data_IF_967482134090
#
_entry.id   IF_967482134090
#
_cell.length_a   1.000
_cell.length_b   1.000
_cell.length_c   1.000
_cell.angle_alpha   90.00
_cell.angle_beta   90.00
_cell.angle_gamma   90.00
#
_symmetry.space_group_name_H-M   'P 1'
#
loop_
_entity.id
_entity.type
_entity.pdbx_description
1 polymer ?
#
# COMPACT_ATOMS: atom_id res chain seq x y z
N UNK A 1 20.95 23.76 2.42
CA UNK A 1 20.36 23.16 1.34
C UNK A 1 19.01 22.86 1.28
N UNK A 2 18.43 23.74 1.51
CA UNK A 2 16.68 23.08 1.94
C UNK A 2 16.10 22.18 0.59
N UNK A 3 15.79 21.03 0.99
CA UNK A 3 14.93 19.92 0.02
C UNK A 3 13.85 20.25 0.04
N UNK A 4 13.31 20.31 -1.13
CA UNK A 4 11.88 20.82 -1.52
C UNK A 4 11.12 19.99 -1.00
N UNK A 5 10.29 20.40 -0.07
CA UNK A 5 9.52 19.51 0.64
C UNK A 5 8.13 19.37 -0.68
N UNK A 6 8.28 18.09 -1.06
CA UNK A 6 7.44 17.44 -1.57
C UNK A 6 5.62 17.96 -1.14
N UNK A 7 5.15 18.49 -2.07
CA UNK A 7 3.88 18.43 -2.19
C UNK A 7 3.17 17.47 -2.07
N UNK A 8 2.69 16.98 -0.89
CA UNK A 8 2.09 15.75 -0.59
C UNK A 8 0.95 16.23 -1.57
N UNK A 9 0.71 15.27 -2.61
CA UNK A 9 -0.56 14.99 -3.26
C UNK A 9 -1.30 14.02 -2.73
N UNK A 10 -2.43 14.29 -2.17
CA UNK A 10 -3.36 13.69 -1.78
C UNK A 10 -3.85 12.67 -2.62
N UNK A 11 -4.31 12.55 -3.79
CA UNK A 11 -4.86 11.89 -4.45
C UNK A 11 -4.04 10.65 -4.66
N UNK A 12 -2.64 11.30 -4.77
CA UNK A 12 -1.43 10.64 -5.90
C UNK A 12 -0.63 8.99 -4.49
N UNK A 13 -0.66 10.41 -3.59
CA UNK A 13 -0.35 9.42 -2.25
C UNK A 13 -1.37 8.41 -1.87
N UNK A 14 -2.71 8.58 -1.69
CA UNK A 14 -3.63 8.02 -1.29
C UNK A 14 -4.02 6.76 -2.18
N UNK A 15 -3.58 6.45 -3.61
CA UNK A 15 -3.78 5.67 -4.43
C UNK A 15 -2.28 4.68 -4.07
N UNK A 16 -0.98 5.62 -3.90
CA UNK A 16 0.12 5.21 -3.86
C UNK A 16 0.29 3.68 -2.88
N UNK A 17 -0.62 4.39 -1.19
CA UNK A 17 -0.75 3.54 -0.03
C UNK A 17 -0.97 2.49 -0.42
N UNK A 18 -2.60 2.29 -1.15
CA UNK A 18 -2.71 0.93 -1.09
C UNK A 18 -1.87 0.28 -2.53
N UNK A 19 -1.52 0.76 -3.46
CA UNK A 19 -0.45 -0.07 -4.09
C UNK A 19 0.57 -0.51 -3.82
N UNK A 20 1.32 -0.26 -2.60
CA UNK A 20 2.25 -0.60 -1.99
C UNK A 20 1.90 -1.85 -0.87
N UNK A 21 0.67 -2.09 -0.46
CA UNK A 21 0.23 -3.06 0.13
C UNK A 21 0.08 -4.00 -0.77
N UNK A 22 -0.37 -3.93 -1.91
CA UNK A 22 -0.40 -5.01 -3.14
C UNK A 22 1.01 -5.69 -3.86
N UNK A 23 2.27 -4.48 -3.83
CA UNK A 23 3.35 -5.08 -4.47
C UNK A 23 4.27 -5.48 -3.21
N UNK A 24 4.17 -5.01 -2.43
CA UNK A 24 4.88 -5.54 -0.68
C UNK A 24 4.17 -7.21 -0.63
N UNK A 25 3.14 -7.57 -0.47
CA UNK A 25 2.19 -8.81 -0.66
C UNK A 25 2.97 -9.95 -2.26
N UNK A 26 2.75 -9.06 -2.97
CA UNK A 26 3.16 -9.69 -4.45
C UNK A 26 4.59 -9.90 -4.26
N UNK A 27 5.79 -9.29 -3.73
CA UNK A 27 7.11 -9.03 -3.61
C UNK A 27 7.57 -10.60 -2.59
N UNK A 28 6.55 -10.18 -1.90
CA UNK A 28 6.85 -11.62 -0.73
C UNK A 28 6.07 -12.78 -1.60
N UNK A 29 5.24 -13.14 -2.32
CA UNK A 29 4.67 -13.79 -3.02
C UNK A 29 5.81 -14.72 -4.09
N UNK A 30 6.76 -13.74 -4.72
CA UNK A 30 7.06 -14.12 -5.77
C UNK A 30 8.62 -14.61 -5.35
N UNK A 31 9.02 -14.09 -4.41
CA UNK A 31 10.82 -14.12 -3.36
C UNK A 31 10.34 -16.05 -2.97
N UNK A 32 8.67 -16.05 -2.34
CA UNK A 32 8.78 -17.88 -2.02
C UNK A 32 8.86 -18.66 -2.83
N UNK A 33 8.39 -18.07 -3.83
CA UNK A 33 8.52 -18.95 -5.08
C UNK A 33 9.73 -19.36 -5.97
N UNK A 34 10.45 -17.80 -5.66
CA UNK A 34 12.02 -17.72 -6.55
C UNK A 34 12.79 -16.94 -5.86
N UNK A 35 13.45 -17.64 -4.04
CA UNK A 35 14.03 -16.65 -3.91
C UNK A 35 15.18 -16.14 -4.29
N UNK A 36 15.74 -16.27 -5.07
CA UNK A 36 16.79 -15.41 -5.88
C UNK A 36 16.54 -14.03 -6.49
N UNK A 37 15.36 -13.76 -6.13
CA UNK A 37 14.87 -12.29 -6.90
C UNK A 37 15.15 -11.38 -5.62
N UNK A 38 15.19 -11.75 -4.43
CA UNK A 38 15.08 -11.22 -2.98
C UNK A 38 15.87 -10.03 -3.11
N UNK A 39 17.17 -10.20 -3.68
CA UNK A 39 18.60 -9.43 -3.59
C UNK A 39 18.30 -8.07 -4.55
N UNK A 40 16.90 -8.32 -5.85
CA UNK A 40 17.38 -7.36 -6.30
C UNK A 40 15.40 -6.69 -6.61
N UNK A 41 14.69 -7.18 -6.27
CA UNK A 41 13.10 -7.40 -6.38
C UNK A 41 12.68 -5.94 -5.91
N UNK A 42 12.98 -5.23 -4.95
CA UNK A 42 13.04 -4.73 -4.06
C UNK A 42 13.81 -2.96 -4.74
N UNK A 43 14.82 -3.12 -5.11
CA UNK A 43 15.36 -1.76 -6.00
C UNK A 43 14.11 -1.91 -7.32
N UNK A 44 14.10 -2.72 -8.20
CA UNK A 44 12.97 -2.43 -9.45
C UNK A 44 11.87 -2.05 -9.24
N UNK A 45 11.20 -2.84 -7.62
CA UNK A 45 9.91 -2.11 -7.61
C UNK A 45 10.12 -0.86 -7.10
N UNK A 46 10.93 -0.08 -6.28
CA UNK A 46 11.01 1.42 -5.90
C UNK A 46 10.82 1.87 -7.35
N UNK A 47 11.93 1.40 -7.90
CA UNK A 47 11.87 2.55 -9.70
C UNK A 47 10.30 2.41 -10.42
N UNK A 48 10.03 1.15 -10.54
CA UNK A 48 9.10 1.16 -11.36
C UNK A 48 7.10 1.77 -10.45
N UNK A 49 7.41 1.91 -9.24
CA UNK A 49 6.56 2.48 -8.42
C UNK A 49 6.91 4.30 -8.69
N UNK A 50 8.19 4.46 -8.88
CA UNK A 50 8.30 6.18 -8.85
C UNK A 50 8.47 6.46 -10.62
N UNK A 51 8.14 5.73 -10.96
CA UNK A 51 7.67 6.01 -12.55
C UNK A 51 6.47 6.09 -12.83
N UNK A 52 5.67 4.93 -12.16
CA UNK A 52 4.12 5.21 -11.77
C UNK A 52 3.68 6.75 -11.07
N UNK A 53 4.39 6.62 -10.14
CA UNK A 53 4.12 8.28 -9.78
C UNK A 53 4.28 9.32 -10.74
N UNK A 54 5.11 9.31 -11.79
CA UNK A 54 5.33 10.15 -12.33
C UNK A 54 4.31 10.25 -13.41
N UNK A 55 3.64 9.34 -14.10
CA UNK A 55 2.47 8.68 -14.38
C UNK A 55 0.73 9.29 -14.08
N UNK A 56 1.36 9.01 -12.78
CA UNK A 56 -0.14 9.89 -11.92
C UNK A 56 -0.15 11.55 -11.80
N UNK A 57 0.91 11.83 -11.84
CA UNK A 57 1.02 13.19 -12.11
C UNK A 57 0.75 13.75 -13.43
N UNK A 58 0.86 12.57 -14.56
CA UNK A 58 0.61 13.18 -15.76
C UNK A 58 -0.82 13.58 -16.05
N UNK A 59 -0.79 14.49 -16.86
CA UNK A 59 -2.35 14.97 -17.73
C UNK A 59 -2.99 14.51 -18.67
N UNK A 60 -3.68 13.96 -18.77
CA UNK A 60 -4.98 13.50 -20.12
C UNK A 60 -5.36 14.47 -20.55
N UNK A 61 -6.07 14.21 -21.71
CA UNK A 61 -6.35 15.74 -22.56
C UNK A 61 -7.85 15.03 -22.86
N UNK A 62 -9.43 15.44 -22.45
CA UNK A 62 -10.64 15.26 -22.66
C UNK A 62 -11.26 16.55 -23.08
N UNK A 63 -11.39 16.55 -24.75
CA UNK A 63 -11.55 17.83 -25.25
C UNK A 63 -10.63 18.77 -25.02
N UNK A 64 -11.66 20.26 -24.40
CA UNK A 64 -10.76 20.80 -24.30
C UNK A 64 -9.70 21.25 -22.39
N UNK A 65 -10.64 20.09 -21.94
CA UNK A 65 -9.93 20.03 -20.55
C UNK A 65 -8.27 19.10 -20.52
N UNK A 66 -7.75 19.34 -19.09
CA UNK A 66 -6.43 19.04 -19.12
C UNK A 66 -6.49 18.38 -17.29
N UNK A 67 -6.64 17.51 -17.53
CA UNK A 67 -7.06 16.35 -15.91
C UNK A 67 -5.82 15.45 -15.61
N UNK A 68 -5.64 15.51 -14.61
CA UNK A 68 -4.18 14.26 -13.62
C UNK A 68 -4.81 13.47 -14.28
N UNK A 69 -3.78 12.26 -14.03
CA UNK A 69 -3.96 11.07 -14.04
C UNK A 69 -5.09 10.77 -12.66
N UNK A 70 -3.86 10.92 -11.92
CA UNK A 70 -4.73 10.79 -10.33
C UNK A 70 -5.90 11.11 -10.00
N UNK A 71 -6.64 12.36 -10.35
CA UNK A 71 -8.09 12.89 -10.50
C UNK A 71 -8.78 11.90 -11.20
N UNK A 72 -8.34 11.93 -12.37
CA UNK A 72 -9.47 10.91 -13.04
C UNK A 72 -9.88 9.60 -12.27
N UNK A 73 -8.48 9.06 -11.84
CA UNK A 73 -8.72 7.38 -11.30
C UNK A 73 -9.80 7.32 -10.06
N UNK A 74 -9.72 8.56 -9.02
CA UNK A 74 -10.41 8.80 -8.25
C UNK A 74 -11.23 9.72 -8.54
N UNK A 75 -12.03 9.98 -9.52
CA UNK A 75 -12.92 11.31 -9.82
C UNK A 75 -14.58 10.23 -10.06
N UNK A 76 -15.10 10.88 -9.90
CA UNK A 76 -16.88 10.06 -10.42
C UNK A 76 -16.77 9.99 -11.85
N UNK A 77 -16.26 10.42 -13.11
CA UNK A 77 -16.49 9.83 -14.42
C UNK A 77 -15.97 8.47 -14.77
N UNK A 78 -16.48 7.48 -14.79
CA UNK A 78 -16.21 6.03 -15.27
C UNK A 78 -15.89 6.03 -16.83
N UNK A 79 -16.64 6.82 -17.45
CA UNK A 79 -15.81 6.84 -19.19
C UNK A 79 -14.73 7.38 -19.18
N UNK A 80 -14.33 8.39 -18.35
CA UNK A 80 -12.94 9.06 -18.34
C UNK A 80 -11.64 7.68 -17.49
N UNK A 81 -12.07 7.19 -16.50
CA UNK A 81 -11.65 6.11 -15.56
C UNK A 81 -11.26 5.03 -16.96
N UNK A 82 -12.00 4.62 -17.43
CA UNK A 82 -12.12 3.52 -18.40
C UNK A 82 -11.70 3.54 -19.52
N UNK A 83 -11.60 4.84 -20.02
CA UNK A 83 -10.43 5.76 -21.09
C UNK A 83 -9.01 5.09 -20.86
N UNK A 84 -8.80 5.58 -19.12
CA UNK A 84 -6.53 5.36 -18.92
C UNK A 84 -6.84 3.89 -18.97
N UNK A 85 -7.59 2.94 -19.50
CA UNK A 85 -7.53 1.38 -19.14
C UNK A 85 -7.82 0.89 -20.28
N UNK A 86 -7.94 1.37 -21.74
CA UNK A 86 -8.35 0.97 -22.94
C UNK A 86 -7.13 0.58 -23.50
N UNK A 87 -6.71 -0.56 -24.13
CA UNK A 87 -5.65 -0.22 -24.89
C UNK A 87 -5.38 0.49 -26.32
N UNK A 88 -6.81 0.62 -26.65
CA UNK A 88 -7.33 1.48 -27.84
C UNK A 88 -7.19 3.40 -27.94
N UNK A 89 -7.68 3.40 -26.40
CA UNK A 89 -7.59 5.07 -25.89
C UNK A 89 -6.51 5.73 -25.87
N UNK A 90 -6.48 7.18 -27.11
CA UNK A 90 -5.54 7.58 -26.53
C UNK A 90 -4.91 8.40 -25.40
N UNK A 91 -5.69 8.55 -24.61
CA UNK A 91 -5.50 8.71 -22.84
C UNK A 91 -4.86 7.56 -22.20
N UNK A 92 -5.15 6.21 -22.74
CA UNK A 92 -4.65 5.12 -21.78
C UNK A 92 -3.22 5.47 -21.57
N UNK A 93 -2.94 4.75 -19.85
CA UNK A 93 -1.75 4.76 -19.28
C UNK A 93 -1.34 3.08 -19.42
N UNK A 94 -1.49 2.15 -19.99
CA UNK A 94 -1.46 0.92 -20.20
C UNK A 94 -0.12 0.96 -21.18
N UNK A 95 0.19 2.22 -22.16
CA UNK A 95 1.58 2.18 -22.62
C UNK A 95 2.37 2.94 -22.02
N UNK A 96 1.96 3.66 -20.95
CA UNK A 96 3.08 3.89 -19.98
C UNK A 96 3.36 3.29 -19.00
N UNK A 97 3.01 2.31 -18.31
CA UNK A 97 2.65 1.47 -17.57
C UNK A 97 4.02 0.24 -18.15
N UNK A 98 3.09 -0.69 -19.17
CA UNK A 98 4.08 -1.56 -20.14
C UNK A 98 4.15 -1.04 -21.14
N UNK A 99 5.61 -1.12 -21.10
CA UNK A 99 6.62 -0.83 -22.13
C UNK A 99 6.72 -1.92 -23.66
N UNK A 100 6.35 -1.37 -24.54
CA UNK A 100 6.69 -2.17 -25.62
C UNK A 100 7.43 -2.45 -25.71
N UNK A 101 7.53 -4.14 -26.70
CA UNK A 101 8.54 -4.82 -27.00
C UNK A 101 9.15 -3.65 -28.48
N UNK A 102 10.38 -3.60 -28.18
CA UNK A 102 11.17 -2.84 -29.60
C UNK A 102 11.08 -3.65 -30.62
N UNK A 103 10.91 -3.40 -31.80
CA UNK A 103 11.07 -3.96 -32.85
C UNK A 103 12.33 -3.65 -33.60
N UNK A 104 13.49 -2.57 -32.80
CA UNK A 104 14.23 -1.87 -33.60
C UNK A 104 15.73 -2.76 -34.04
N UNK A 105 15.51 -3.65 -34.90
CA UNK A 105 16.79 -3.75 -35.12
C UNK A 105 17.73 -2.71 -36.14
N UNK A 106 18.37 -2.18 -35.05
CA UNK A 106 19.26 -0.79 -35.31
C UNK A 106 20.75 -1.38 -34.73
N UNK A 107 21.79 -0.47 -35.37
CA UNK A 107 23.08 -1.13 -35.50
C UNK A 107 23.66 -1.10 -33.93
N UNK A 108 24.33 -2.32 -33.85
CA UNK A 108 25.74 -2.20 -32.79
C UNK A 108 26.67 -1.10 -32.53
N UNK A 109 26.40 0.03 -31.54
CA UNK A 109 27.49 0.42 -30.95
C UNK A 109 26.88 1.27 -29.48
N UNK A 110 25.78 1.63 -29.77
CA UNK A 110 25.18 2.13 -28.09
C UNK A 110 24.28 1.75 -27.44
N UNK A 111 24.63 1.55 -26.02
CA UNK A 111 23.71 0.80 -25.15
C UNK A 111 22.39 2.14 -25.16
N UNK A 112 21.51 1.64 -25.94
CA UNK A 112 19.98 1.73 -25.76
C UNK A 112 19.63 1.90 -24.91
N UNK A 113 19.24 2.51 -23.95
CA UNK A 113 18.79 2.44 -22.83
C UNK A 113 17.36 3.96 -23.20
N UNK A 114 16.42 3.32 -22.94
CA UNK A 114 15.25 4.36 -23.16
C UNK A 114 13.77 3.96 -22.56
N UNK A 115 13.91 3.12 -21.36
CA UNK A 115 12.74 2.76 -20.65
C UNK A 115 13.22 2.15 -19.54
N UNK A 116 12.67 1.27 -18.60
CA UNK A 116 13.39 0.73 -17.10
C UNK A 116 13.51 -0.70 -17.65
N UNK A 117 12.90 -1.57 -18.72
CA UNK A 117 12.93 -2.71 -19.06
C UNK A 117 14.65 -2.82 -20.39
N UNK A 118 15.17 -1.53 -20.50
CA UNK A 118 16.01 -2.18 -21.36
C UNK A 118 17.16 -1.38 -20.43
N UNK A 119 16.99 -0.80 -19.78
CA UNK A 119 17.80 -0.31 -17.88
C UNK A 119 18.23 -1.80 -17.71
N UNK A 120 17.44 -2.15 -17.22
CA UNK A 120 17.23 -3.55 -16.32
C UNK A 120 18.11 -4.56 -17.23
N UNK A 121 17.84 -4.77 -18.43
CA UNK A 121 18.02 -5.66 -19.28
C UNK A 121 19.61 -5.04 -19.56
N UNK A 122 20.33 -3.95 -19.64
CA UNK A 122 21.13 -3.64 -19.45
C UNK A 122 22.20 -4.18 -18.44
N UNK A 123 22.02 -4.13 -17.49
CA UNK A 123 22.61 -3.94 -16.06
C UNK A 123 22.55 -6.04 -16.20
N UNK A 124 21.49 -6.73 -16.13
CA UNK A 124 21.51 -7.88 -16.23
C UNK A 124 20.17 -8.73 -16.96
N UNK A 125 20.32 -8.98 -18.25
CA UNK A 125 18.93 -9.71 -19.06
C UNK A 125 17.84 -10.50 -18.36
N UNK A 126 18.43 -11.07 -16.76
CA UNK A 126 17.49 -11.54 -16.20
C UNK A 126 16.50 -11.22 -15.78
N UNK A 127 16.31 -9.81 -16.00
CA UNK A 127 15.61 -8.32 -14.95
C UNK A 127 14.35 -7.98 -15.31
N UNK A 128 14.71 -8.49 -17.10
CA UNK A 128 13.90 -7.96 -17.71
C UNK A 128 12.70 -8.35 -17.58
N UNK A 129 12.10 -9.83 -17.13
CA UNK A 129 11.05 -10.77 -16.99
C UNK A 129 10.67 -10.13 -15.48
N UNK A 130 11.19 -9.68 -14.49
CA UNK A 130 11.05 -9.26 -13.39
C UNK A 130 10.70 -7.71 -13.57
N UNK A 131 10.71 -7.43 -14.32
CA UNK A 131 10.53 -5.67 -14.70
C UNK A 131 9.23 -6.12 -15.56
N UNK A 132 8.90 -6.66 -16.38
CA UNK A 132 7.72 -7.06 -17.08
C UNK A 132 6.55 -7.26 -16.08
N UNK A 133 6.80 -8.41 -15.17
CA UNK A 133 6.08 -9.09 -14.34
C UNK A 133 5.33 -7.35 -13.32
N UNK A 134 6.72 -6.83 -12.48
CA UNK A 134 6.06 -5.77 -12.00
C UNK A 134 4.67 -4.98 -12.34
N UNK A 135 5.31 -4.49 -14.17
CA UNK A 135 4.60 -3.56 -14.78
C UNK A 135 3.34 -4.24 -14.88
N UNK A 136 2.49 -5.62 -14.79
CA UNK A 136 1.78 -6.51 -14.77
C UNK A 136 1.02 -5.97 -13.71
N UNK A 137 1.61 -6.25 -12.73
CA UNK A 137 0.95 -6.00 -11.39
C UNK A 137 0.68 -5.13 -11.21
N UNK A 138 1.07 -3.60 -11.46
CA UNK A 138 0.68 -2.72 -11.71
C UNK A 138 -0.15 -2.15 -12.38
N UNK A 139 -0.89 -3.06 -13.56
CA UNK A 139 -1.53 -2.23 -14.08
C UNK A 139 -2.94 -3.22 -13.57
N UNK A 140 -2.39 -4.58 -12.67
CA UNK A 140 -3.84 -5.51 -12.53
C UNK A 140 -4.15 -4.62 -11.21
N UNK A 141 -3.79 -4.19 -10.57
CA UNK A 141 -3.81 -3.58 -9.59
C UNK A 141 -4.04 -2.07 -8.97
N UNK A 142 -3.74 -0.81 -9.98
CA UNK A 142 -3.65 -0.02 -9.73
C UNK A 142 -5.39 0.60 -10.24
N UNK A 143 -6.68 -0.01 -10.52
CA UNK A 143 -7.69 0.33 -10.80
C UNK A 143 -8.63 -0.05 -9.06
N UNK A 144 -8.23 -1.44 -8.17
CA UNK A 144 -8.45 -1.27 -6.84
C UNK A 144 -8.16 -0.69 -6.06
N UNK A 145 -6.47 -0.10 -6.18
CA UNK A 145 -5.73 0.90 -5.65
C UNK A 145 -6.51 1.72 -5.64
N UNK A 146 -7.14 2.68 -6.39
CA UNK A 146 -7.94 3.70 -6.76
C UNK A 146 -9.13 3.74 -6.15
N UNK A 147 -9.96 2.69 -6.40
CA UNK A 147 -11.08 2.17 -5.41
C UNK A 147 -10.86 1.92 -3.91
N UNK A 148 -10.08 1.46 -3.28
CA UNK A 148 -9.89 1.40 -2.08
C UNK A 148 -9.87 2.90 -1.67
N UNK A 149 -8.95 3.98 -1.97
CA UNK A 149 -8.64 5.37 -1.58
C UNK A 149 -9.81 5.68 -1.85
N UNK A 150 -10.44 5.92 -3.66
CA UNK A 150 -11.41 6.57 -3.44
C UNK A 150 -12.92 6.10 -2.34
N UNK A 151 -13.04 4.98 -2.12
CA UNK A 151 -13.52 4.80 -1.33
C UNK A 151 -13.76 5.59 -0.03
N UNK A 152 -12.16 5.33 0.43
CA UNK A 152 -12.31 6.32 1.45
C UNK A 152 -12.22 7.97 1.62
N UNK A 153 -11.87 8.22 0.51
CA UNK A 153 -12.43 9.77 0.44
C UNK A 153 -13.82 10.14 0.39
N UNK A 154 -14.92 8.92 -0.23
CA UNK A 154 -16.08 9.27 -0.76
C UNK A 154 -16.57 9.11 1.53
N UNK A 155 -16.02 8.11 2.41
CA UNK A 155 -16.39 7.51 3.18
C UNK A 155 -16.44 9.24 4.19
N UNK A 156 -15.25 10.03 3.98
CA UNK A 156 -14.97 11.20 4.53
C UNK A 156 -15.92 11.90 4.25
N UNK A 157 -15.88 12.34 2.74
CA UNK A 157 -17.56 13.25 3.07
C UNK A 157 -18.63 12.52 3.34
N UNK A 158 -19.33 11.42 3.34
CA UNK A 158 -20.73 11.16 4.02
C UNK A 158 -20.33 11.53 5.42
N UNK A 159 -18.96 11.40 5.87
CA UNK A 159 -18.87 11.64 7.61
C UNK A 159 -19.11 12.95 7.82
N UNK A 160 -18.25 13.95 6.74
CA UNK A 160 -18.35 15.41 6.76
C UNK A 160 -19.75 15.53 6.85
N UNK A 161 -20.66 15.66 5.85
CA UNK A 161 -22.14 15.49 5.86
C UNK A 161 -23.02 14.82 6.86
N UNK A 162 -22.47 14.45 7.70
CA UNK A 162 -23.33 13.62 8.60
C UNK A 162 -22.94 14.50 9.89
N UNK A 163 -21.84 15.46 9.94
CA UNK A 163 -21.45 16.05 10.99
C UNK A 163 -21.80 17.46 11.20
N UNK A 164 -21.28 18.20 9.78
CA UNK A 164 -21.77 19.72 8.83
C UNK A 164 -22.62 19.51 8.37
N UNK A 165 -23.71 20.87 8.66
CA UNK A 165 -24.27 21.24 7.41
C UNK A 165 -23.78 21.67 6.11
N UNK A 166 -24.18 21.80 4.63
CA UNK A 166 -24.10 22.12 3.66
C UNK A 166 -23.95 23.45 3.33
N UNK A 167 -22.91 24.07 3.18
CA UNK A 167 -22.89 25.20 2.88
C UNK A 167 -23.86 25.70 1.31
N UNK A 168 -23.99 27.00 1.42
CA UNK A 168 -25.27 27.40 0.08
C UNK A 168 -24.00 27.40 -1.32
N UNK A 169 -22.87 27.09 -1.72
CA UNK A 169 -21.84 26.54 -2.47
C UNK A 169 -21.96 25.33 -3.02
N UNK A 170 -21.98 24.49 -1.55
CA UNK A 170 -22.05 23.12 -1.72
C UNK A 170 -23.21 22.69 -2.11
N UNK A 171 -24.59 23.52 -1.64
CA UNK A 171 -26.20 22.78 -1.95
C UNK A 171 -26.32 23.05 -3.58
N UNK A 172 -25.83 24.04 -4.21
CA UNK A 172 -25.60 24.32 -5.92
C UNK A 172 -25.00 23.68 -6.22
N UNK A 173 -23.60 22.83 -5.87
CA UNK A 173 -23.25 21.86 -6.89
C UNK A 173 -23.95 20.93 -6.84
N UNK A 174 -24.22 20.30 -5.69
CA UNK A 174 -25.59 18.97 -5.34
C UNK A 174 -26.88 19.39 -6.16
N UNK A 175 -27.28 20.17 -6.43
CA UNK A 175 -28.45 20.63 -7.01
C UNK A 175 -28.14 20.22 -8.66
N UNK A 176 -27.32 20.39 -8.80
CA UNK A 176 -27.06 20.26 -10.21
C UNK A 176 -26.43 18.62 -10.47
N UNK A 177 -26.25 18.14 -9.50
CA UNK A 177 -26.29 16.79 -9.59
C UNK A 177 -27.16 15.95 -9.62
N UNK A 178 -27.96 15.76 -8.86
CA UNK A 178 -29.24 15.76 -8.14
C UNK A 178 -30.21 16.03 -9.27
N UNK A 179 -29.74 17.20 -10.15
CA UNK A 179 -30.93 17.61 -11.37
C UNK A 179 -32.17 17.85 -11.00
N UNK A 180 -32.31 18.88 -9.35
CA UNK A 180 -33.24 19.78 -9.28
C UNK A 180 -33.21 20.74 -9.74
N UNK A 181 -34.20 21.48 -9.77
CA UNK A 181 -34.50 22.79 -10.30
C UNK A 181 -34.10 23.91 -10.06
N UNK A 182 -34.07 25.03 -10.35
CA UNK A 182 -33.65 26.21 -9.76
C UNK A 182 -34.51 26.73 -8.27
N UNK A 183 -33.75 26.81 -7.43
CA UNK A 183 -34.50 27.40 -6.15
C UNK A 183 -35.38 25.87 -5.53
N UNK A 184 -35.30 25.12 -5.97
CA UNK A 184 -35.48 23.87 -4.81
C UNK A 184 -34.40 23.75 -3.90
N UNK A 185 -34.82 23.53 -2.19
CA UNK A 185 -34.00 23.24 -1.75
C UNK A 185 -33.26 21.77 -2.09
N UNK A 186 -32.03 21.80 -1.61
CA UNK A 186 -31.21 20.47 -1.30
C UNK A 186 -31.12 20.08 0.52
N UNK A 187 -32.04 19.11 0.37
CA UNK A 187 -31.66 18.48 2.31
C UNK A 187 -30.58 17.82 1.97
N UNK A 188 -29.97 17.80 3.67
CA UNK A 188 -28.91 17.11 4.54
C UNK A 188 -28.75 15.37 3.55
N UNK A 189 -29.99 15.19 3.56
CA UNK A 189 -30.87 13.34 3.44
C UNK A 189 -30.54 12.93 2.14
N UNK A 190 -30.51 14.14 1.29
CA UNK A 190 -30.73 13.83 -0.09
C UNK A 190 -28.74 14.05 -0.73
N UNK A 191 -28.30 14.78 0.01
CA UNK A 191 -26.46 14.74 -0.31
C UNK A 191 -26.42 13.20 0.45
N UNK A 192 -26.58 13.11 1.41
CA UNK A 192 -26.21 11.91 2.23
C UNK A 192 -26.74 10.46 1.70
N UNK A 193 -27.89 10.13 0.82
CA UNK A 193 -28.30 9.48 -0.05
C UNK A 193 -27.56 9.45 -1.61
N UNK A 194 -26.88 10.64 -1.83
CA UNK A 194 -26.33 10.59 -3.54
C UNK A 194 -24.63 10.01 -2.80
N UNK A 195 -24.44 10.55 -1.75
CA UNK A 195 -22.74 10.47 -1.73
C UNK A 195 -22.72 8.59 -0.81
N UNK A 196 -24.00 7.77 -0.87
CA UNK A 196 -24.03 6.76 -0.48
C UNK A 196 -24.31 5.66 -1.17
N UNK A 197 -24.74 6.11 -2.50
CA UNK A 197 -25.04 5.58 -3.80
C UNK A 197 -23.71 5.68 -4.25
N UNK A 198 -22.64 6.87 -4.47
CA UNK A 198 -21.49 6.31 -5.17
C UNK A 198 -20.95 5.41 -3.98
N UNK A 199 -20.64 5.28 -2.83
CA UNK A 199 -20.31 4.41 -2.24
C UNK A 199 -20.30 2.97 -3.14
N UNK A 200 -21.55 2.54 -2.97
CA UNK A 200 -22.33 1.63 -3.60
C UNK A 200 -21.91 1.08 -4.88
N UNK A 201 -21.82 2.10 -5.77
CA UNK A 201 -21.43 1.93 -7.02
C UNK A 201 -19.55 1.60 -7.03
N UNK A 202 -18.70 2.47 -5.95
CA UNK A 202 -17.23 2.22 -5.68
C UNK A 202 -17.07 0.60 -5.50
N UNK A 203 -17.83 0.07 -4.20
CA UNK A 203 -18.00 -1.11 -3.94
C UNK A 203 -18.24 -2.93 -5.25
N UNK A 204 -20.03 -1.83 -5.95
CA UNK A 204 -20.22 -2.70 -6.55
C UNK A 204 -19.01 -2.80 -7.65
N UNK A 205 -18.13 -2.25 -8.17
CA UNK A 205 -17.19 -2.03 -9.40
C UNK A 205 -15.93 -2.56 -9.01
N UNK A 206 -15.85 -2.54 -7.83
CA UNK A 206 -14.55 -3.65 -7.29
C UNK A 206 -14.96 -4.57 -7.09
N UNK A 207 -16.17 -5.37 -6.52
CA UNK A 207 -16.53 -6.64 -6.54
C UNK A 207 -16.95 -6.94 -7.67
N UNK A 208 -17.19 -6.68 -8.79
CA UNK A 208 -17.42 -6.97 -10.38
C UNK A 208 -15.70 -7.60 -10.66
N UNK A 209 -14.90 -6.60 -10.85
CA UNK A 209 -13.24 -6.86 -10.90
C UNK A 209 -13.08 -7.86 -10.23
N UNK A 210 -12.93 -8.34 -9.17
CA UNK A 210 -12.91 -9.36 -8.57
C UNK A 210 -13.85 -10.86 -9.16
N UNK A 211 -14.72 -10.84 -9.45
CA UNK A 211 -15.42 -11.79 -10.38
C UNK A 211 -15.07 -12.42 -11.76
N UNK A 212 -14.26 -11.23 -12.40
CA UNK A 212 -13.73 -10.81 -13.60
C UNK A 212 -12.17 -11.17 -13.29
N UNK A 213 -11.72 -11.40 -12.45
CA UNK A 213 -10.06 -12.11 -12.02
C UNK A 213 -9.68 -13.30 -12.61
N UNK A 214 -8.35 -13.15 -12.92
CA UNK A 214 -8.13 -15.03 -13.31
C UNK A 214 -7.26 -15.02 -12.23
N UNK A 215 -7.38 -16.45 -12.14
CA UNK A 215 -6.27 -17.39 -11.05
C UNK A 215 -4.73 -16.82 -10.66
N UNK A 216 -4.27 -16.65 -11.94
CA UNK A 216 -2.75 -16.11 -12.38
C UNK A 216 -2.71 -14.91 -11.68
N UNK A 217 -3.55 -13.79 -10.86
CA UNK A 217 -3.60 -12.38 -11.26
C UNK A 217 -3.83 -12.08 -9.58
N UNK A 218 -4.45 -13.28 -8.40
CA UNK A 218 -4.66 -13.70 -7.37
C UNK A 218 -3.14 -13.29 -6.49
N UNK A 219 -3.25 -12.31 -5.55
CA UNK A 219 -2.60 -12.20 -4.13
C UNK A 219 -2.57 -13.15 -3.70
N UNK A 220 -1.82 -14.13 -3.14
CA UNK A 220 -1.89 -15.04 -1.83
C UNK A 220 -0.94 -14.49 -0.66
N UNK A 221 -1.53 -14.16 0.52
CA UNK A 221 -1.41 -14.00 1.52
C UNK A 221 -1.21 -14.88 2.57
N UNK A 222 0.25 -14.83 3.22
CA UNK A 222 0.19 -15.59 4.30
C UNK A 222 0.72 -14.60 5.62
N UNK A 223 -0.38 -14.91 6.81
CA UNK A 223 0.27 -13.61 7.60
C UNK A 223 1.11 -14.10 8.49
N UNK A 224 2.08 -13.62 9.31
CA UNK A 224 2.77 -14.37 10.50
C UNK A 224 1.92 -15.05 11.28
N UNK A 225 2.19 -15.67 12.00
CA UNK A 225 1.09 -16.21 13.07
C UNK A 225 1.91 -15.87 14.65
N UNK A 226 0.83 -15.30 15.45
CA UNK A 226 1.02 -14.84 16.53
C UNK A 226 2.16 -16.21 17.25
N UNK A 227 3.44 -16.00 17.88
CA UNK A 227 3.81 -17.14 18.62
C UNK A 227 4.90 -17.68 17.87
N UNK A 228 4.76 -17.79 16.52
CA UNK A 228 6.08 -17.64 15.39
C UNK A 228 7.34 -17.94 16.19
N UNK A 229 8.54 -18.66 15.73
CA UNK A 229 9.88 -18.56 15.91
C UNK A 229 10.66 -17.61 15.99
N UNK A 230 10.58 -16.52 14.52
CA UNK A 230 10.80 -15.52 14.49
C UNK A 230 9.95 -14.40 15.08
N UNK A 231 9.18 -14.13 15.53
CA UNK A 231 8.23 -13.53 16.82
C UNK A 231 9.11 -13.64 17.99
N UNK A 232 9.31 -14.42 18.49
CA UNK A 232 9.79 -14.96 19.75
C UNK A 232 10.98 -14.64 19.95
N UNK A 233 11.93 -14.35 18.93
CA UNK A 233 13.54 -14.17 18.48
C UNK A 233 13.32 -12.84 18.76
N UNK A 234 12.63 -11.98 17.69
CA UNK A 234 12.19 -10.42 17.65
C UNK A 234 12.02 -9.93 19.28
N UNK A 235 11.54 -10.37 19.84
CA UNK A 235 10.76 -10.07 21.05
C UNK A 235 12.28 -10.89 21.94
N UNK A 236 13.10 -11.52 22.09
CA UNK A 236 14.01 -11.62 22.80
C UNK A 236 15.45 -10.99 22.47
N UNK A 237 15.33 -10.22 20.86
CA UNK A 237 16.20 -9.74 20.88
C UNK A 237 15.68 -8.21 21.16
N UNK A 238 14.87 -7.71 21.27
CA UNK A 238 14.05 -6.39 21.54
C UNK A 238 14.89 -6.06 23.15
N UNK A 239 14.41 -7.13 24.14
CA UNK A 239 14.92 -7.04 25.41
C UNK A 239 16.92 -7.18 25.95
N UNK A 240 17.23 -7.91 25.09
CA UNK A 240 18.90 -7.77 24.92
C UNK A 240 19.35 -6.78 24.70
N UNK A 241 18.62 -5.98 23.45
CA UNK A 241 18.55 -4.51 23.05
C UNK A 241 18.80 -3.57 24.02
N UNK A 242 17.50 -3.80 24.94
CA UNK A 242 17.47 -2.39 25.73
C UNK A 242 18.14 -2.62 26.99
N UNK A 243 18.54 -4.26 27.01
CA UNK A 243 19.50 -3.73 28.36
C UNK A 243 21.17 -3.73 27.68
N UNK A 244 21.65 -3.82 26.68
CA UNK A 244 23.27 -3.35 26.08
C UNK A 244 22.56 -1.60 26.30
N UNK A 245 21.33 -1.04 25.87
CA UNK A 245 21.30 0.14 25.53
C UNK A 245 21.43 1.02 27.11
N UNK A 246 20.87 0.06 28.24
CA UNK A 246 20.57 0.42 29.56
C UNK A 246 22.58 0.92 30.14
N UNK A 247 22.85 -0.82 29.63
CA UNK A 247 23.98 -0.84 30.01
C UNK A 247 25.36 -0.36 29.63
N UNK A 248 25.02 0.59 28.36
CA UNK A 248 26.01 2.01 27.56
C UNK A 248 25.90 2.84 28.29
N UNK A 249 24.34 3.15 28.53
CA UNK A 249 24.15 4.29 28.82
C UNK A 249 24.74 4.76 30.47
N UNK A 250 24.70 4.29 31.45
CA UNK A 250 25.50 4.34 32.61
C UNK A 250 26.45 3.82 32.84
N UNK A 251 27.47 4.98 33.31
CA UNK A 251 28.95 4.82 33.69
C UNK A 251 29.22 4.23 35.69
N UNK A 252 30.07 3.26 35.64
CA UNK A 252 30.40 2.92 36.83
C UNK A 252 30.11 1.14 37.15
N UNK A 253 30.23 0.90 38.21
CA UNK A 253 29.87 -0.52 38.41
C UNK A 253 28.65 -1.15 38.09
N UNK A 254 28.48 -2.57 37.93
CA UNK A 254 27.08 -3.43 37.60
C UNK A 254 26.30 -3.54 38.56
N UNK A 255 25.11 -2.60 38.93
CA UNK A 255 24.32 -3.44 39.56
C UNK A 255 24.08 -5.02 40.39
N UNK A 256 24.17 -4.49 41.90
CA UNK A 256 24.39 -6.20 42.18
C UNK A 256 23.61 -7.24 41.73
N UNK A 257 22.03 -6.70 41.53
CA UNK A 257 21.27 -7.86 40.32
C UNK A 257 22.09 -8.32 39.15
N UNK A 258 22.59 -6.99 38.61
CA UNK A 258 22.99 -7.79 37.46
C UNK A 258 24.51 -8.56 37.40
N UNK A 259 25.12 -7.84 38.84
CA UNK A 259 25.94 -9.06 38.57
C UNK A 259 26.58 -10.00 38.64
N UNK A 260 25.17 -10.80 40.03
CA UNK A 260 24.50 -12.30 39.99
C UNK A 260 23.75 -12.79 39.02
N UNK A 261 23.40 -11.79 38.04
CA UNK A 261 23.02 -12.35 36.62
C UNK A 261 24.20 -12.90 35.87
N UNK A 262 25.17 -11.92 35.66
CA UNK A 262 25.89 -12.29 34.34
C UNK A 262 27.00 -13.41 35.34
N UNK A 263 27.34 -13.24 36.41
CA UNK A 263 28.59 -14.02 37.37
C UNK A 263 27.42 -15.50 36.67
N UNK A 264 26.33 -15.81 37.17
CA UNK A 264 25.65 -17.06 36.52
C UNK A 264 25.72 -17.44 35.42
N UNK A 265 25.84 -16.43 34.63
CA UNK A 265 25.72 -16.57 32.87
C UNK A 265 27.03 -16.96 32.16
N UNK A 266 28.31 -16.03 32.90
CA UNK A 266 29.59 -16.43 32.64
C UNK A 266 30.57 -17.67 33.58
N UNK A 267 29.93 -17.95 34.32
CA UNK A 267 30.56 -18.87 34.91
C UNK A 267 31.40 -18.44 36.14
N UNK A 268 31.48 -17.44 36.08
CA UNK A 268 32.98 -16.60 37.07
C UNK A 268 32.05 -16.03 38.45
N UNK A 269 33.10 -15.87 39.71
CA UNK A 269 32.72 -15.08 40.64
C UNK A 269 32.14 -14.04 40.56
N UNK A 270 31.24 -13.47 41.44
CA UNK A 270 30.35 -12.01 41.30
C UNK A 270 31.52 -10.95 41.12
N UNK A 271 32.55 -10.67 42.08
CA UNK A 271 33.63 -10.15 42.23
C UNK A 271 34.23 -9.56 40.85
N UNK A 272 34.36 -10.66 40.13
CA UNK A 272 35.36 -10.83 38.83
C UNK A 272 34.66 -10.33 37.45
N UNK A 273 33.12 -9.81 37.61
CA UNK A 273 32.06 -9.54 36.61
C UNK A 273 32.81 -8.21 36.62
N UNK A 274 32.78 -7.60 35.14
CA UNK A 274 32.81 -6.40 34.93
C UNK A 274 31.68 -5.80 34.01
N UNK A 275 31.15 -4.11 34.11
CA UNK A 275 30.34 -4.26 33.09
C UNK A 275 30.53 -4.10 31.35
N UNK A 276 31.70 -4.33 31.10
CA UNK A 276 32.17 -4.87 30.04
C UNK A 276 32.14 -5.81 29.62
N UNK A 277 32.63 -7.22 30.24
CA UNK A 277 32.00 -8.06 29.86
C UNK A 277 30.58 -8.31 30.03
N UNK A 278 29.70 -7.57 30.38
CA UNK A 278 28.14 -7.84 30.45
C UNK A 278 27.84 -7.26 28.71
N UNK A 279 28.51 -6.50 28.69
CA UNK A 279 28.23 -5.68 27.11
C UNK A 279 29.07 -6.34 26.54
N UNK A 280 30.03 -6.88 26.21
CA UNK A 280 30.15 -8.10 24.90
C UNK A 280 29.50 -9.20 25.22
N UNK A 281 29.25 -9.70 25.90
CA UNK A 281 28.12 -11.27 26.38
C UNK A 281 26.33 -10.55 25.63
N UNK A 282 26.15 -9.40 26.05
CA UNK A 282 24.47 -8.94 25.28
C UNK A 282 25.52 -8.76 23.56
N UNK A 283 26.30 -8.01 23.16
CA UNK A 283 26.76 -7.91 21.79
C UNK A 283 26.44 -8.92 21.08
N UNK A 284 27.34 -10.03 21.76
CA UNK A 284 27.18 -11.46 20.90
C UNK A 284 25.53 -12.42 21.03
N UNK A 285 25.26 -12.48 22.33
CA UNK A 285 23.98 -13.04 22.26
C UNK A 285 22.98 -11.78 21.05
N UNK A 286 23.16 -10.86 20.64
CA UNK A 286 22.37 -10.14 19.75
C UNK A 286 23.03 -10.67 18.62
N UNK A 287 24.08 -10.55 18.59
CA UNK A 287 24.89 -11.09 16.72
C UNK A 287 24.42 -12.32 16.53
N UNK A 288 24.54 -13.26 17.76
CA UNK A 288 23.72 -14.95 17.65
C UNK A 288 22.26 -14.92 17.11
N UNK A 289 21.86 -14.05 17.61
CA UNK A 289 20.12 -13.69 17.59
C UNK A 289 19.55 -13.21 16.25
N UNK A 290 20.28 -12.33 16.32
CA UNK A 290 20.02 -11.61 14.37
C UNK A 290 20.54 -12.70 13.28
N UNK A 291 21.36 -13.63 13.67
CA UNK A 291 21.78 -14.99 13.09
C UNK A 291 20.55 -16.11 12.85
N UNK A 292 19.93 -16.25 14.03
CA UNK A 292 19.02 -17.33 13.93
C UNK A 292 17.89 -16.57 13.74
N UNK A 293 17.29 -15.50 13.66
CA UNK A 293 15.98 -14.78 13.21
C UNK A 293 16.39 -14.49 11.67
N UNK A 294 17.79 -14.22 11.42
CA UNK A 294 17.58 -14.15 9.79
C UNK A 294 17.36 -16.03 8.86
N UNK A 295 18.02 -16.59 9.93
CA UNK A 295 17.40 -18.34 9.22
C UNK A 295 15.57 -18.46 9.70
N UNK A 296 15.60 -17.97 10.58
CA UNK A 296 13.89 -18.11 10.61
C UNK A 296 13.15 -17.02 9.61
N UNK A 297 13.77 -16.39 9.22
CA UNK A 297 13.06 -15.17 8.49
C UNK A 297 12.85 -15.90 6.81
N UNK A 298 14.47 -16.38 6.75
CA UNK A 298 14.76 -17.42 5.35
C UNK A 298 13.94 -18.63 5.37
N UNK A 299 14.09 -19.28 6.63
CA UNK A 299 13.25 -20.97 6.45
C UNK A 299 11.52 -20.63 6.99
N UNK A 300 10.99 -19.85 6.05
CA UNK A 300 9.77 -18.41 6.67
C UNK A 300 8.13 -19.95 6.30
N UNK A 301 8.48 -20.93 6.98
CA UNK A 301 7.47 -22.16 7.15
C UNK A 301 6.15 -21.61 8.01
N UNK A 302 6.36 -20.82 9.18
CA UNK A 302 5.48 -20.17 9.86
C UNK A 302 4.61 -19.21 9.56
N UNK A 303 4.10 -18.94 8.40
CA UNK A 303 3.08 -18.36 7.84
C UNK A 303 1.33 -19.25 7.78
N UNK A 304 0.87 -18.45 8.10
CA UNK A 304 -0.70 -18.68 8.24
C UNK A 304 -0.85 -19.78 6.93
N UNK A 305 -2.15 -20.79 7.08
CA UNK A 305 -2.99 -21.06 5.84
C UNK A 305 -2.79 -19.68 4.76
N UNK A 306 -2.85 -20.18 3.24
CA UNK A 306 -2.85 -19.47 2.65
C UNK A 306 -4.27 -18.69 2.08
N UNK A 307 -4.29 -17.37 1.73
CA UNK A 307 -5.68 -17.06 1.56
C UNK A 307 -5.50 -16.39 0.33
N UNK A 308 -7.01 -15.45 -0.62
CA UNK A 308 -6.65 -14.45 -1.48
C UNK A 308 -7.05 -13.68 -0.84
N UNK A 309 -5.98 -12.35 -0.81
CA UNK A 309 -5.85 -11.16 -0.16
C UNK A 309 -7.10 -10.57 -0.51
N UNK A 310 -6.91 -10.15 -2.25
CA UNK A 310 -8.36 -9.48 -2.47
C UNK A 310 -9.84 -9.65 -2.20
N UNK A 311 -9.57 -10.66 -2.25
CA UNK A 311 -11.40 -11.45 -1.61
C UNK A 311 -11.34 -11.02 -0.13
N UNK A 312 -10.82 -11.19 0.85
CA UNK A 312 -10.56 -10.38 2.11
C UNK A 312 -10.87 -9.01 2.12
N UNK A 313 -10.62 -8.36 1.27
CA UNK A 313 -10.36 -6.35 1.23
C UNK A 313 -11.96 -6.13 0.42
N UNK A 314 -12.56 -7.29 -0.37
CA UNK A 314 -13.89 -7.37 -0.45
C UNK A 314 -14.73 -7.82 0.71
N UNK A 315 -14.78 -8.42 1.33
CA UNK A 315 -15.72 -8.44 2.24
C UNK A 315 -15.32 -6.97 3.50
N UNK A 316 -14.23 -7.10 3.39
CA UNK A 316 -13.79 -5.45 4.66
C UNK A 316 -14.62 -4.48 4.00
N UNK A 317 -14.60 -4.03 2.39
CA UNK A 317 -15.32 -3.00 1.88
C UNK A 317 -16.52 -3.14 2.08
N UNK A 318 -17.17 -4.22 1.98
CA UNK A 318 -18.78 -4.35 2.25
C UNK A 318 -18.85 -4.32 3.70
N UNK A 319 -18.41 -4.78 4.56
CA UNK A 319 -18.45 -4.43 6.10
C UNK A 319 -17.99 -2.86 6.10
N UNK A 320 -17.86 -2.13 5.96
CA UNK A 320 -16.94 -1.01 6.04
C UNK A 320 -18.17 0.25 5.59
N UNK A 321 -18.89 -0.34 4.17
CA UNK A 321 -19.85 0.80 3.52
C UNK A 321 -21.02 0.10 4.51
N UNK A 322 -21.71 -1.33 4.68
CA UNK A 322 -22.88 -1.58 5.72
C UNK A 322 -22.63 -0.48 6.98
N UNK A 323 -21.85 -0.56 7.76
CA UNK A 323 -21.69 0.16 8.57
C UNK A 323 -21.45 1.84 8.88
N UNK A 324 -21.30 2.16 7.06
CA UNK A 324 -21.56 3.72 7.03
C UNK A 324 -22.91 4.03 6.80
N UNK A 325 -23.48 2.96 6.04
CA UNK A 325 -25.06 3.29 6.04
C UNK A 325 -26.24 3.30 7.09
N UNK A 326 -25.36 2.21 8.30
CA UNK A 326 -26.16 2.51 9.74
C UNK A 326 -26.22 3.42 10.38
N UNK A 327 -24.48 4.88 10.04
CA UNK A 327 -24.22 5.61 10.57
C UNK A 327 -25.32 6.60 9.81
N UNK A 328 -25.91 6.68 8.63
CA UNK A 328 -26.35 7.81 7.93
C UNK A 328 -27.70 7.54 8.35
N UNK A 329 -28.67 6.07 8.78
CA UNK A 329 -29.70 6.02 8.83
C UNK A 329 -30.49 7.06 9.76
N UNK A 330 -30.24 7.59 11.12
CA UNK A 330 -30.70 8.16 11.87
C UNK A 330 -31.07 9.46 10.87
N UNK A 331 -30.45 9.94 10.49
CA UNK A 331 -30.41 11.82 9.42
C UNK A 331 -30.98 11.26 8.24
N UNK A 332 -31.13 9.85 7.79
CA UNK A 332 -32.24 9.56 6.19
C UNK A 332 -33.73 9.12 6.89
N UNK A 333 -33.56 8.20 7.97
CA UNK A 333 -35.05 8.49 8.89
C UNK A 333 -35.89 10.04 9.58
N UNK A 334 -34.66 10.88 9.98
CA UNK A 334 -35.47 12.03 10.20
C UNK A 334 -36.15 13.07 9.24
N UNK A 335 -35.57 12.48 7.63
CA UNK A 335 -35.70 13.72 6.81
C UNK A 335 -37.32 12.69 5.87
N UNK A 336 -37.82 11.31 6.45
CA UNK A 336 -38.61 10.72 5.86
C UNK A 336 -40.07 11.48 6.43
N UNK A 337 -40.68 11.89 5.77
CA UNK A 337 -42.64 12.36 6.47
C UNK A 337 -43.12 11.06 6.50
N UNK A 338 -43.18 11.42 8.05
CA UNK A 338 -44.18 10.20 8.29
C UNK A 338 -45.63 10.42 7.40
N UNK A 339 -46.27 9.26 6.12
CA UNK A 339 -46.70 9.38 6.31
C UNK A 339 -48.23 8.21 6.90
#
# INVERSE_FOLDING_TARGET
>A
MTTPTKVQDRNIDGIMHYLQDYLCIRQQQAIRVNPRIANVIDDVVWAQVENLRQILQGLKSFGPERIRVADILVGDDELKRKALFSHSDQNSIVHEIIERADDQKGRVAELAIHDMRTLFRAMDPSLENIVQLIQHWLLWDLPDAADLFHFDLQIARCEYFRNNQATDEICERYRQVLHKRPGEPVTQAEILVFELQRLEHIVNSFVLRRTEEKAYMMIIRRDEMVGSASSIEILRLAEHLRILEALEKESGPLPPPLVEKYAKILGRVPDEVTREQAIDYEKKVIAEGKKRLHGYLTDDRYRGEPYDYKKIQTQQLKERFTAEQKKCEPILHQAAPQQ
#
